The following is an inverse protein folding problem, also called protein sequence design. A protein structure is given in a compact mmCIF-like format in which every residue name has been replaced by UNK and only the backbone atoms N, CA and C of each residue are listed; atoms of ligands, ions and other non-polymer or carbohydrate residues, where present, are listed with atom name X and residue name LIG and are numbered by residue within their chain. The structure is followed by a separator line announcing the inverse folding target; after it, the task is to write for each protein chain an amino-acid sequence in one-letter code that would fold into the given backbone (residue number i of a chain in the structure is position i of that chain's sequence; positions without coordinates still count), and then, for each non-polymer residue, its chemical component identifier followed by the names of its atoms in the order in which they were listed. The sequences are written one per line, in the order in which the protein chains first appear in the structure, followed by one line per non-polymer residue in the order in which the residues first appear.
data_IF_305075220092
#
_entry.id   IF_305075220092
#
_cell.length_a   1.000
_cell.length_b   1.000
_cell.length_c   1.000
_cell.angle_alpha   90.00
_cell.angle_beta   90.00
_cell.angle_gamma   90.00
#
_symmetry.space_group_name_H-M   'P 1'
#
loop_
_entity.id
_entity.type
_entity.pdbx_description
1 polymer ?
#
# COMPACT_ATOMS: atom_id res chain seq x y z
N UNK A 1 -15.08 -29.85 6.98
CA UNK A 1 -14.34 -28.24 7.04
C UNK A 1 -13.44 -28.72 8.28
N UNK A 2 -12.25 -28.39 8.10
CA UNK A 2 -11.14 -29.25 9.13
C UNK A 2 -10.19 -27.12 9.51
N UNK A 3 -10.88 -26.58 10.26
CA UNK A 3 -9.77 -25.62 10.40
C UNK A 3 -8.63 -26.32 11.38
N UNK A 4 -7.01 -25.88 10.58
CA UNK A 4 -5.66 -26.85 11.25
C UNK A 4 -5.55 -25.79 12.06
N UNK A 5 -5.26 -25.71 13.61
CA UNK A 5 -4.83 -24.85 14.24
C UNK A 5 -2.79 -25.55 14.83
N UNK A 6 -2.23 -25.59 13.87
CA UNK A 6 -1.06 -26.17 14.20
C UNK A 6 -0.23 -25.92 15.55
N UNK A 7 -0.76 -26.11 16.77
CA UNK A 7 0.02 -25.57 17.95
C UNK A 7 1.68 -26.05 18.17
N UNK A 8 2.46 -25.95 17.23
CA UNK A 8 3.83 -26.33 17.58
C UNK A 8 4.64 -25.51 18.36
N UNK A 9 4.63 -25.60 19.57
CA UNK A 9 5.13 -25.00 20.80
C UNK A 9 6.18 -23.48 20.73
N UNK A 10 5.10 -22.51 20.86
CA UNK A 10 4.89 -21.13 20.43
C UNK A 10 4.31 -20.31 19.97
N UNK A 11 4.28 -20.94 18.69
CA UNK A 11 3.49 -20.65 17.23
C UNK A 11 2.01 -20.34 16.70
N UNK A 12 1.41 -19.41 16.93
CA UNK A 12 0.21 -19.50 16.31
C UNK A 12 0.35 -19.30 14.85
N UNK A 13 0.56 -20.62 14.11
CA UNK A 13 0.08 -20.64 12.86
C UNK A 13 -1.58 -21.08 12.55
N UNK A 14 -2.07 -20.50 11.28
CA UNK A 14 -3.23 -20.48 10.99
C UNK A 14 -3.44 -20.72 9.90
N UNK A 15 -3.82 -22.34 9.55
CA UNK A 15 -4.24 -22.98 7.93
C UNK A 15 -5.56 -22.78 7.95
N UNK A 16 -6.08 -22.50 6.98
CA UNK A 16 -7.08 -22.32 6.21
C UNK A 16 -6.89 -23.22 5.02
N UNK A 17 -7.02 -24.61 5.10
CA UNK A 17 -6.60 -25.15 3.95
C UNK A 17 -8.49 -25.74 3.19
N UNK A 18 -8.68 -25.08 1.89
CA UNK A 18 -9.99 -25.20 1.62
C UNK A 18 -9.02 -25.84 -0.09
N UNK A 19 -8.63 -26.39 -0.49
CA UNK A 19 -7.74 -26.77 -1.65
C UNK A 19 -9.12 -27.88 -2.64
N UNK A 20 -10.02 -28.25 -2.14
CA UNK A 20 -10.75 -28.48 -2.62
C UNK A 20 -11.99 -27.58 -3.55
N UNK A 21 -11.61 -26.86 -3.00
CA UNK A 21 -12.37 -24.98 -3.61
C UNK A 21 -11.19 -24.65 -4.22
N UNK A 22 -10.05 -25.07 -4.54
CA UNK A 22 -8.78 -24.10 -5.27
C UNK A 22 -8.64 -22.76 -3.98
N UNK A 23 -8.43 -23.20 -2.61
CA UNK A 23 -7.91 -21.94 -1.98
C UNK A 23 -7.05 -22.64 -0.99
N UNK A 24 -5.92 -21.81 -0.55
CA UNK A 24 -5.29 -22.28 0.43
C UNK A 24 -4.41 -20.70 1.25
N UNK A 25 -4.67 -20.42 2.57
CA UNK A 25 -4.74 -19.70 3.59
C UNK A 25 -3.48 -19.88 4.16
N UNK A 26 -2.44 -19.44 4.77
CA UNK A 26 -1.48 -19.62 5.96
C UNK A 26 -1.02 -18.58 6.09
N UNK A 27 -1.32 -18.03 7.97
CA UNK A 27 -1.24 -17.38 8.45
C UNK A 27 -0.29 -17.30 9.75
N UNK A 28 0.80 -16.79 9.82
CA UNK A 28 1.65 -16.91 11.24
C UNK A 28 1.77 -15.26 11.88
N UNK A 29 2.14 -15.12 12.84
CA UNK A 29 3.27 -14.34 13.87
C UNK A 29 4.08 -14.98 14.42
N UNK A 30 5.36 -14.32 14.07
CA UNK A 30 6.36 -14.49 14.36
C UNK A 30 6.59 -13.91 16.44
N UNK A 31 7.65 -15.14 16.94
CA UNK A 31 7.25 -14.94 18.26
C UNK A 31 8.78 -14.31 18.59
N UNK A 32 8.80 -12.88 19.32
CA UNK A 32 9.46 -11.89 19.86
C UNK A 32 8.97 -10.22 18.93
N UNK A 33 9.35 -10.38 17.63
CA UNK A 33 9.10 -9.05 17.07
C UNK A 33 7.02 -8.96 16.51
N UNK A 34 6.55 -10.06 16.85
CA UNK A 34 4.93 -9.79 16.59
C UNK A 34 5.22 -10.06 15.60
N UNK A 35 5.75 -10.26 14.36
CA UNK A 35 5.88 -10.58 12.95
C UNK A 35 4.50 -11.26 11.86
N UNK A 36 4.01 -10.58 11.33
CA UNK A 36 2.72 -10.87 10.71
C UNK A 36 3.27 -11.57 9.51
N UNK A 37 3.03 -12.65 9.08
CA UNK A 37 3.20 -13.19 7.56
C UNK A 37 2.03 -13.57 7.28
N UNK A 38 1.63 -13.48 5.79
CA UNK A 38 0.30 -14.14 5.32
C UNK A 38 0.27 -14.65 3.67
N UNK A 39 0.36 -15.74 3.76
CA UNK A 39 0.48 -16.70 2.42
C UNK A 39 -1.15 -16.61 1.70
N UNK A 40 -2.11 -16.22 0.71
CA UNK A 40 -3.03 -16.53 -0.06
C UNK A 40 -2.60 -17.20 -1.23
N UNK A 41 -3.43 -18.15 -1.41
CA UNK A 41 -3.33 -18.61 -2.51
C UNK A 41 -4.74 -18.94 -3.32
N UNK A 42 -5.17 -18.59 -4.36
CA UNK A 42 -6.49 -19.75 -5.51
C UNK A 42 -6.19 -20.08 -6.65
N UNK A 43 -6.57 -20.54 -7.03
CA UNK A 43 -6.79 -21.25 -8.25
C UNK A 43 -8.31 -21.16 -8.90
N UNK A 44 -7.95 -20.97 -10.15
CA UNK A 44 -9.10 -20.36 -11.13
C UNK A 44 -8.97 -21.36 -12.30
N UNK A 45 -10.44 -21.67 -12.55
CA UNK A 45 -10.13 -22.90 -13.33
C UNK A 45 -10.65 -22.23 -15.03
N UNK A 46 -9.86 -22.89 -15.85
CA UNK A 46 -9.94 -22.38 -17.37
C UNK A 46 -11.05 -23.65 -18.02
N UNK A 47 -11.69 -23.14 -19.03
CA UNK A 47 -12.32 -23.65 -20.10
C UNK A 47 -11.77 -25.46 -20.59
N UNK A 48 -10.59 -25.15 -20.36
CA UNK A 48 -9.63 -26.61 -20.61
C UNK A 48 -9.30 -27.60 -19.60
N UNK A 49 -9.81 -27.14 -18.67
CA UNK A 49 -9.70 -27.68 -17.12
C UNK A 49 -8.28 -27.62 -16.95
N UNK A 50 -7.68 -26.82 -17.31
CA UNK A 50 -6.15 -25.92 -16.65
C UNK A 50 -6.22 -24.98 -15.40
N UNK A 51 -5.53 -24.95 -14.79
CA UNK A 51 -5.74 -23.74 -13.67
C UNK A 51 -4.68 -22.40 -13.99
N UNK A 52 -5.48 -21.16 -13.46
CA UNK A 52 -4.40 -20.28 -12.93
C UNK A 52 -4.45 -19.69 -12.13
N UNK A 53 -3.10 -19.99 -10.84
CA UNK A 53 -3.43 -19.57 -9.71
C UNK A 53 -2.78 -18.38 -9.45
N UNK A 54 -3.36 -17.31 -8.78
CA UNK A 54 -3.18 -16.04 -8.28
C UNK A 54 -2.47 -16.29 -6.76
N UNK A 55 -1.42 -15.73 -6.28
CA UNK A 55 -0.99 -15.74 -4.79
C UNK A 55 -0.71 -14.33 -4.29
N UNK A 56 -0.99 -14.26 -3.21
CA UNK A 56 -0.78 -13.23 -2.12
C UNK A 56 0.44 -13.51 -1.71
N UNK A 57 1.02 -12.40 -1.04
CA UNK A 57 2.15 -12.56 0.07
C UNK A 57 2.49 -11.55 1.02
N UNK A 58 2.47 -11.46 2.24
CA UNK A 58 2.72 -10.57 2.87
C UNK A 58 3.55 -10.61 4.33
N UNK A 59 4.66 -10.04 4.38
CA UNK A 59 5.72 -9.85 5.34
C UNK A 59 5.63 -8.30 5.65
N UNK A 60 5.03 -8.46 6.88
CA UNK A 60 4.38 -7.33 7.26
C UNK A 60 5.89 -6.50 8.70
N UNK A 61 6.79 -6.94 8.34
CA UNK A 61 8.48 -6.71 9.18
C UNK A 61 9.04 -6.24 7.96
N UNK A 62 8.83 -7.27 7.18
CA UNK A 62 10.08 -7.02 5.99
C UNK A 62 9.66 -5.95 5.23
N UNK A 63 8.28 -5.09 5.33
CA UNK A 63 7.71 -4.36 4.38
C UNK A 63 7.38 -4.82 2.57
N UNK A 64 6.79 -6.16 2.34
CA UNK A 64 7.15 -6.83 1.85
C UNK A 64 4.98 -7.39 0.98
N UNK A 65 4.97 -6.77 0.14
CA UNK A 65 3.62 -7.16 -0.38
C UNK A 65 4.12 -7.81 -1.90
N UNK A 66 3.48 -9.43 -2.29
CA UNK A 66 3.90 -9.63 -3.26
C UNK A 66 2.15 -10.05 -3.84
N UNK A 67 1.88 -9.57 -5.14
CA UNK A 67 0.65 -9.87 -5.72
C UNK A 67 1.32 -10.89 -6.70
N UNK A 68 1.02 -12.15 -7.20
CA UNK A 68 1.07 -12.86 -8.55
C UNK A 68 0.19 -13.51 -8.89
N UNK A 69 1.00 -14.52 -10.18
CA UNK A 69 -0.09 -15.08 -10.70
C UNK A 69 1.02 -16.24 -11.63
N UNK A 70 0.28 -17.77 -11.63
CA UNK A 70 1.26 -18.97 -12.26
C UNK A 70 1.89 -18.39 -13.73
N UNK A 71 0.65 -17.22 -14.18
CA UNK A 71 1.01 -16.67 -15.20
C UNK A 71 1.09 -15.38 -15.50
N UNK A 72 1.97 -14.89 -16.37
CA UNK A 72 2.16 -13.39 -16.58
C UNK A 72 0.83 -12.50 -15.88
N UNK A 73 1.11 -11.83 -14.90
CA UNK A 73 -0.24 -10.80 -14.40
C UNK A 73 -0.61 -10.19 -15.69
N UNK A 74 -0.11 -9.67 -16.36
CA UNK A 74 -0.25 -8.21 -17.53
C UNK A 74 -1.61 -9.29 -18.64
N UNK A 75 -0.90 -10.88 -18.76
CA UNK A 75 -1.77 -11.68 -19.09
C UNK A 75 -3.04 -12.45 -18.96
N UNK A 76 -3.51 -12.03 -17.24
CA UNK A 76 -4.48 -12.86 -16.34
C UNK A 76 -5.22 -11.48 -16.08
N UNK A 77 -4.72 -10.60 -15.66
CA UNK A 77 -5.70 -9.15 -15.58
C UNK A 77 -6.38 -8.62 -16.71
N UNK A 78 -7.26 -7.85 -16.58
CA UNK A 78 -8.07 -7.24 -18.26
C UNK A 78 -7.00 -6.27 -18.87
N UNK A 79 -7.10 -6.43 -20.02
CA UNK A 79 -6.49 -5.74 -20.99
C UNK A 79 -6.61 -4.22 -20.41
N UNK A 80 -5.03 -3.65 -21.27
CA UNK A 80 -5.00 -2.06 -20.40
C UNK A 80 -5.00 -1.94 -18.88
N UNK A 81 -5.23 -2.71 -18.11
CA UNK A 81 -5.58 -2.92 -16.66
C UNK A 81 -4.17 -2.11 -15.72
N UNK A 82 -4.73 -1.09 -14.67
CA UNK A 82 -3.93 -0.09 -14.39
C UNK A 82 -3.77 1.38 -13.46
N UNK A 83 -3.33 1.99 -13.60
CA UNK A 83 -3.44 3.12 -12.63
C UNK A 83 -4.95 4.04 -13.11
N UNK A 84 -4.99 4.42 -14.66
CA UNK A 84 -6.17 4.48 -15.35
C UNK A 84 -8.02 4.29 -14.22
N UNK A 85 -7.61 2.90 -14.04
CA UNK A 85 -8.80 1.88 -14.16
C UNK A 85 -9.68 2.33 -12.52
N UNK A 86 -8.97 3.16 -11.48
CA UNK A 86 -8.98 4.07 -10.58
C UNK A 86 -8.63 5.63 -10.39
N UNK A 87 -8.06 5.76 -10.92
CA UNK A 87 -8.03 7.22 -11.64
C UNK A 87 -7.90 7.95 -13.10
N UNK A 88 -9.56 7.55 -13.21
CA UNK A 88 -9.62 7.94 -15.01
C UNK A 88 -8.79 8.40 -16.02
N UNK A 89 -8.31 9.96 -14.64
CA UNK A 89 -7.42 11.20 -15.92
C UNK A 89 -5.85 11.49 -15.36
N UNK A 90 -5.71 9.44 -14.85
CA UNK A 90 -4.01 9.56 -14.65
C UNK A 90 -2.67 9.95 -15.74
N UNK A 91 -3.26 9.92 -16.75
CA UNK A 91 -2.57 10.56 -17.87
C UNK A 91 -2.74 12.07 -18.20
N UNK A 92 -3.55 12.85 -17.77
CA UNK A 92 -3.41 13.93 -17.34
C UNK A 92 -2.67 14.98 -16.00
N UNK A 93 -2.71 13.90 -15.26
CA UNK A 93 -1.99 13.90 -14.01
C UNK A 93 0.31 13.97 -14.27
N UNK A 94 0.32 14.93 -14.19
CA UNK A 94 1.81 15.51 -14.37
C UNK A 94 2.59 14.27 -13.22
N UNK A 95 2.17 12.82 -12.55
CA UNK A 95 2.55 12.33 -11.62
C UNK A 95 4.69 12.08 -12.14
N UNK A 96 5.32 12.20 -11.16
CA UNK A 96 6.44 11.83 -10.65
C UNK A 96 7.18 10.95 -11.54
N UNK A 97 7.33 10.25 -12.75
CA UNK A 97 7.80 9.16 -13.04
C UNK A 97 8.74 8.29 -12.25
N UNK A 98 9.60 8.87 -11.61
CA UNK A 98 10.33 8.52 -10.61
C UNK A 98 10.76 7.02 -10.22
N UNK A 99 9.39 6.96 -9.40
CA UNK A 99 9.02 5.99 -8.37
C UNK A 99 7.53 5.64 -8.50
N UNK A 100 7.59 4.57 -8.33
CA UNK A 100 5.91 3.89 -7.79
C UNK A 100 5.32 4.62 -6.91
N UNK A 101 4.02 5.12 -6.61
CA UNK A 101 3.43 5.87 -5.39
C UNK A 101 2.41 4.53 -5.04
N UNK A 102 1.71 3.57 -5.80
CA UNK A 102 0.60 3.08 -5.51
C UNK A 102 0.77 1.67 -6.05
N UNK A 103 0.43 0.81 -5.13
CA UNK A 103 0.40 -0.78 -5.19
C UNK A 103 -1.14 -1.10 -5.38
N UNK A 104 -1.46 -2.49 -5.66
CA UNK A 104 -2.38 -3.36 -5.30
C UNK A 104 -2.28 -4.00 -4.57
N UNK A 105 -3.51 -4.04 -3.20
CA UNK A 105 -3.55 -5.13 -2.45
C UNK A 105 -4.73 -5.67 -3.00
N UNK A 106 -4.33 -7.05 -2.91
CA UNK A 106 -5.52 -8.48 -3.39
C UNK A 106 -6.30 -8.52 -2.14
N UNK A 107 -7.88 -8.83 -2.69
CA UNK A 107 -8.61 -9.55 -1.70
C UNK A 107 -9.12 -11.05 -2.24
N UNK A 108 -8.46 -12.04 -2.05
CA UNK A 108 -8.63 -13.27 -2.82
C UNK A 108 -9.77 -13.93 -2.23
N UNK A 109 -10.90 -14.37 -3.33
CA UNK A 109 -11.95 -15.14 -2.18
C UNK A 109 -11.83 -16.42 -2.03
N UNK A 110 -12.12 -16.61 -0.64
CA UNK A 110 -12.03 -18.37 -0.01
C UNK A 110 -13.30 -19.11 -1.14
N UNK A 111 -14.47 -18.05 -1.79
CA UNK A 111 -15.37 -19.19 -2.39
C UNK A 111 -15.65 -17.71 -3.51
N UNK A 112 -15.48 -19.03 -4.86
CA UNK A 112 -16.32 -18.05 -5.90
C UNK A 112 -14.91 -17.64 -6.73
N UNK A 113 -15.02 -16.83 -7.36
CA UNK A 113 -14.23 -15.96 -8.25
C UNK A 113 -13.81 -14.60 -8.25
N UNK A 114 -14.61 -13.89 -7.79
CA UNK A 114 -14.60 -12.45 -7.78
C UNK A 114 -13.77 -11.73 -6.92
N UNK A 115 -12.53 -11.23 -7.21
CA UNK A 115 -11.49 -11.08 -7.01
C UNK A 115 -11.44 -9.53 -6.72
N UNK A 116 -11.34 -9.04 -5.41
CA UNK A 116 -11.24 -7.34 -5.09
C UNK A 116 -9.69 -6.97 -5.10
N UNK A 117 -9.62 -6.09 -5.72
CA UNK A 117 -8.11 -5.44 -5.92
C UNK A 117 -8.36 -3.49 -5.33
N UNK A 118 -7.70 -3.04 -3.98
CA UNK A 118 -7.68 -2.09 -3.62
C UNK A 118 -6.71 -1.05 -3.97
N UNK A 119 -6.70 -0.14 -4.63
CA UNK A 119 -5.35 0.98 -4.96
C UNK A 119 -4.91 1.44 -3.26
N UNK A 120 -3.90 1.17 -3.21
CA UNK A 120 -3.03 1.76 -1.45
C UNK A 120 -1.83 2.22 -2.06
N UNK A 121 -1.37 3.28 -1.23
CA UNK A 121 0.10 3.88 -1.02
C UNK A 121 0.77 3.02 -0.52
N UNK A 122 1.94 2.53 -1.46
CA UNK A 122 3.15 2.17 -1.20
C UNK A 122 3.67 3.33 0.23
N UNK A 123 4.55 2.73 1.33
CA UNK A 123 4.10 3.21 2.65
C UNK A 123 5.63 4.44 2.64
N UNK A 124 5.41 5.73 2.71
CA UNK A 124 5.96 6.40 2.26
C UNK A 124 7.45 6.19 3.06
N UNK A 125 8.63 6.56 2.32
CA UNK A 125 9.87 5.72 2.56
C UNK A 125 10.39 4.78 1.67
N UNK A 126 9.40 3.96 1.33
CA UNK A 126 9.87 2.80 0.18
C UNK A 126 9.77 3.31 -0.78
N UNK A 127 11.00 3.59 -1.75
CA UNK A 127 10.87 4.20 -2.99
C UNK A 127 11.09 2.84 -4.10
N UNK A 128 10.64 2.48 -4.72
CA UNK A 128 10.36 2.17 -5.26
C UNK A 128 10.74 2.48 -7.22
N UNK A 129 11.28 1.95 -8.15
CA UNK A 129 12.15 2.68 -9.57
C UNK A 129 10.49 2.64 -10.49
N UNK A 130 10.17 3.65 -11.26
CA UNK A 130 8.92 3.34 -11.94
C UNK A 130 9.89 3.48 -13.28
N UNK A 131 9.40 2.45 -13.90
CA UNK A 131 10.08 2.41 -15.52
C UNK A 131 8.94 2.85 -16.54
N UNK A 132 8.18 2.43 -16.30
CA UNK A 132 6.45 3.17 -17.40
C UNK A 132 5.38 3.25 -16.41
N UNK A 133 4.92 3.19 -14.90
CA UNK A 133 3.79 3.19 -14.64
C UNK A 133 3.83 3.76 -13.14
N UNK A 134 3.09 4.24 -12.46
CA UNK A 134 3.05 5.03 -11.13
C UNK A 134 2.48 4.09 -9.96
N UNK A 135 1.69 2.76 -11.09
CA UNK A 135 0.85 1.41 -9.86
C UNK A 135 1.76 0.74 -9.94
N UNK A 136 2.48 -0.13 -9.03
CA UNK A 136 2.92 -1.86 -8.91
C UNK A 136 2.14 -2.51 -8.66
N UNK A 137 2.10 -3.11 -10.21
CA UNK A 137 0.48 -4.53 -10.56
C UNK A 137 0.86 -5.48 -8.98
N UNK A 138 2.53 -5.98 -9.03
CA UNK A 138 3.18 -7.01 -8.28
C UNK A 138 3.26 -6.45 -6.40
N UNK A 139 2.64 -5.61 -6.05
CA UNK A 139 3.27 -5.31 -4.69
C UNK A 139 4.48 -4.53 -4.83
N UNK A 140 4.74 -4.69 -3.37
CA UNK A 140 6.36 -3.54 -2.90
C UNK A 140 7.31 -4.84 -2.74
N UNK A 141 8.14 -4.23 -2.23
CA UNK A 141 9.72 -5.07 -1.66
C UNK A 141 10.36 -4.26 -1.23
N UNK A 142 10.60 -4.34 0.27
CA UNK A 142 11.55 -3.02 0.65
C UNK A 142 13.30 -3.60 0.35
N UNK A 143 13.41 -4.85 0.02
CA UNK A 143 14.87 -5.54 -0.64
C UNK A 143 15.21 -4.79 -2.06
N UNK A 144 13.86 -4.30 -2.45
CA UNK A 144 14.08 -4.19 -3.78
C UNK A 144 14.39 -2.03 -3.91
N UNK A 145 13.81 -1.97 -3.22
CA UNK A 145 13.91 -0.01 -2.78
C UNK A 145 14.91 0.65 -2.29
N UNK A 146 15.16 1.62 -2.96
CA UNK A 146 16.38 2.79 -2.90
C UNK A 146 16.09 3.75 -1.59
N UNK A 147 17.20 4.14 -1.39
CA UNK A 147 16.67 5.13 -0.32
C UNK A 147 15.85 5.54 0.59
N UNK A 148 15.95 4.25 1.57
CA UNK A 148 14.97 3.99 2.53
C UNK A 148 15.20 4.97 3.60
N UNK A 149 14.09 5.58 5.03
CA UNK A 149 14.28 6.16 5.50
C UNK A 149 13.02 5.71 6.62
N UNK A 150 13.58 5.70 7.92
CA UNK A 150 12.22 5.22 9.17
C UNK A 150 11.31 6.78 9.38
N UNK A 151 10.40 7.22 9.35
CA UNK A 151 9.55 7.94 9.31
C UNK A 151 8.74 8.16 10.72
N UNK A 152 9.30 7.87 12.14
CA UNK A 152 9.00 7.55 13.12
C UNK A 152 8.99 8.98 13.85
N UNK A 153 10.26 9.73 13.44
CA UNK A 153 9.62 11.37 14.34
C UNK A 153 8.54 12.10 13.29
N UNK A 154 8.94 11.90 12.28
CA UNK A 154 7.59 12.36 11.06
C UNK A 154 6.31 12.31 11.45
N UNK A 155 6.23 10.91 11.69
CA UNK A 155 4.30 10.40 12.19
C UNK A 155 4.30 11.13 13.46
N UNK A 156 5.38 11.09 14.43
CA UNK A 156 5.07 11.67 15.77
C UNK A 156 4.53 12.96 15.37
N UNK A 157 5.53 13.49 14.43
CA UNK A 157 5.19 15.47 14.69
C UNK A 157 3.81 15.14 14.05
N UNK A 158 3.68 14.97 13.40
CA UNK A 158 2.19 14.63 12.47
C UNK A 158 0.93 14.78 13.58
N UNK A 159 1.19 13.27 14.77
CA UNK A 159 -0.22 13.23 15.18
C UNK A 159 -0.04 14.32 16.33
N UNK A 160 1.09 14.91 16.64
CA UNK A 160 1.25 15.64 18.18
C UNK A 160 0.81 17.23 17.85
N UNK A 161 0.68 17.28 16.16
CA UNK A 161 1.05 19.57 15.91
C UNK A 161 -0.58 19.16 16.58
N UNK A 162 -0.73 20.36 17.02
CA UNK A 162 -1.92 21.47 17.90
C UNK A 162 -2.86 22.20 17.02
N UNK A 163 -2.11 23.10 16.41
CA UNK A 163 -3.02 23.89 14.96
C UNK A 163 -2.47 22.78 13.62
N UNK A 164 -3.87 23.01 13.54
CA UNK A 164 -4.55 22.36 12.13
C UNK A 164 -3.65 22.95 10.90
N UNK A 165 -3.34 24.69 11.18
CA UNK A 165 -2.24 25.59 10.46
C UNK A 165 -0.64 24.97 10.11
N UNK A 166 -0.21 24.30 11.25
CA UNK A 166 1.03 23.99 11.44
C UNK A 166 1.72 23.32 10.05
N UNK A 167 1.09 22.75 9.59
CA UNK A 167 1.39 21.62 8.45
C UNK A 167 1.99 22.67 7.15
N UNK A 168 0.72 23.11 6.91
CA UNK A 168 0.62 24.54 6.05
C UNK A 168 2.09 25.64 5.81
N UNK A 169 2.34 25.68 7.03
CA UNK A 169 3.35 26.79 7.41
C UNK A 169 4.51 25.65 6.95
N UNK A 170 4.73 24.50 7.43
CA UNK A 170 5.92 23.75 6.99
C UNK A 170 5.77 23.47 5.44
N UNK A 171 5.03 23.46 5.22
CA UNK A 171 4.65 23.16 3.75
C UNK A 171 5.71 24.40 2.69
N UNK A 172 5.21 25.91 3.56
CA UNK A 172 5.45 27.15 3.11
C UNK A 172 6.46 27.34 3.34
N UNK A 173 7.49 27.00 4.39
CA UNK A 173 8.86 27.03 5.06
C UNK A 173 8.49 28.41 5.37
N UNK A 174 7.40 28.30 6.04
CA UNK A 174 7.32 29.58 7.41
C UNK A 174 7.55 29.03 9.17
N UNK A 175 8.88 28.96 9.64
CA UNK A 175 8.54 28.41 11.01
C UNK A 175 8.15 29.35 11.85
N UNK A 176 8.53 30.68 11.97
CA UNK A 176 8.42 31.88 11.98
C UNK A 176 7.01 32.03 12.43
N UNK A 177 5.83 31.54 11.55
CA UNK A 177 4.70 31.16 11.98
C UNK A 177 4.06 30.49 12.65
N UNK A 178 4.73 29.64 12.89
CA UNK A 178 4.46 28.32 13.83
C UNK A 178 4.21 28.79 14.95
N UNK A 179 3.09 28.40 16.29
CA UNK A 179 2.40 28.33 17.58
C UNK A 179 3.97 28.06 17.68
N UNK A 180 4.56 28.17 19.27
CA UNK A 180 5.85 28.07 20.19
C UNK A 180 5.38 26.77 20.39
N UNK A 181 4.45 25.79 21.10
CA UNK A 181 4.36 24.71 21.23
C UNK A 181 4.44 23.74 19.87
N UNK A 182 3.95 24.14 19.00
CA UNK A 182 4.21 22.87 17.66
C UNK A 182 5.89 23.45 17.20
N UNK A 183 6.04 24.31 17.35
CA UNK A 183 7.65 24.67 17.30
C UNK A 183 8.71 23.84 17.83
N UNK A 184 8.10 23.61 18.95
CA UNK A 184 9.52 22.52 20.28
C UNK A 184 8.66 21.21 19.74
N UNK A 185 7.92 21.29 18.91
CA UNK A 185 7.83 19.47 18.53
C UNK A 185 8.91 19.66 17.58
N UNK A 186 8.99 20.61 16.26
CA UNK A 186 9.45 20.50 15.34
C UNK A 186 11.09 20.33 15.63
N UNK A 187 11.32 21.50 16.37
CA UNK A 187 13.01 21.40 16.91
C UNK A 187 13.46 20.52 17.86
N UNK A 188 12.61 19.22 18.14
CA UNK A 188 13.29 17.67 18.32
C UNK A 188 13.33 17.02 17.49
N UNK A 189 12.96 16.96 16.29
CA UNK A 189 13.19 16.49 14.96
C UNK A 189 13.51 17.06 13.91
N UNK A 190 14.59 17.84 14.33
CA UNK A 190 15.24 18.91 13.26
C UNK A 190 17.13 18.68 13.57
N UNK A 191 17.69 19.29 13.41
CA UNK A 191 19.62 19.37 14.15
C UNK A 191 20.39 18.20 12.94
N UNK A 192 21.57 18.67 13.14
CA UNK A 192 22.61 18.04 12.27
C UNK A 192 22.79 16.15 12.15
N UNK A 193 22.55 16.17 13.46
CA UNK A 193 22.86 14.62 13.93
C UNK A 193 21.10 13.99 14.09
N UNK A 194 20.05 14.62 13.33
CA UNK A 194 18.66 14.64 13.13
C UNK A 194 17.95 13.60 11.93
N UNK A 195 17.51 12.97 11.66
CA UNK A 195 16.83 12.12 10.56
C UNK A 195 16.59 13.51 9.73
N UNK A 196 16.34 15.02 10.28
CA UNK A 196 15.91 15.77 9.23
C UNK A 196 16.73 16.64 9.67
N UNK A 197 18.31 17.33 8.71
CA UNK A 197 19.32 18.26 9.06
C UNK A 197 18.34 19.42 9.34
N UNK A 198 17.64 20.14 8.40
CA UNK A 198 17.35 21.37 8.65
C UNK A 198 15.27 21.76 8.49
N UNK A 199 15.29 22.67 8.46
CA UNK A 199 13.42 22.65 8.50
C UNK A 199 13.42 23.19 7.09
N UNK A 200 14.16 23.71 6.42
CA UNK A 200 13.84 23.25 5.31
C UNK A 200 14.15 22.03 4.18
N UNK A 201 14.93 20.59 4.81
CA UNK A 201 14.55 19.34 4.56
C UNK A 201 13.28 18.85 4.97
N UNK A 202 12.58 19.50 6.59
CA UNK A 202 11.59 19.00 6.55
C UNK A 202 10.32 19.13 5.33
N UNK A 203 10.30 20.77 5.42
CA UNK A 203 9.33 21.21 4.74
C UNK A 203 9.68 20.58 3.03
N UNK A 204 10.54 20.02 2.19
CA UNK A 204 10.80 19.35 1.49
C UNK A 204 10.23 18.34 1.36
N UNK A 205 9.78 17.67 2.35
CA UNK A 205 9.69 16.42 3.03
C UNK A 205 8.24 16.31 2.65
N UNK A 206 7.67 17.73 3.58
CA UNK A 206 6.26 17.79 3.54
C UNK A 206 5.48 18.40 2.12
N UNK A 207 6.12 18.78 1.18
CA UNK A 207 5.81 19.50 -0.08
C UNK A 207 5.44 18.11 -0.36
N UNK A 208 6.59 16.87 -0.34
CA UNK A 208 5.82 15.52 -1.10
C UNK A 208 4.82 14.81 -0.57
N UNK A 209 4.99 14.84 0.88
CA UNK A 209 3.31 14.26 1.48
C UNK A 209 2.11 15.25 1.26
N UNK A 210 2.11 16.36 0.63
CA UNK A 210 1.61 17.16 0.28
C UNK A 210 1.46 16.82 -1.29
N UNK A 211 1.98 16.09 -1.94
CA UNK A 211 1.51 15.62 -3.79
C UNK A 211 0.62 14.64 -3.25
N UNK A 212 1.39 13.69 -2.38
CA UNK A 212 0.79 12.62 -1.96
C UNK A 212 -1.24 12.72 -1.69
N UNK A 213 -1.56 13.59 -0.94
CA UNK A 213 -2.49 14.01 -0.54
C UNK A 213 -3.28 14.73 -1.37
N UNK A 214 -2.54 15.78 -2.69
CA UNK A 214 -3.44 15.80 -3.85
C UNK A 214 -3.69 15.24 -4.70
N UNK A 215 -2.85 13.94 -5.07
CA UNK A 215 -3.03 12.95 -5.85
C UNK A 215 -4.47 12.25 -5.37
N UNK A 216 -4.17 11.93 -3.66
CA UNK A 216 -5.55 10.96 -3.72
C UNK A 216 -6.82 11.72 -4.03
N UNK A 217 -7.04 12.78 -3.83
CA UNK A 217 -7.95 13.56 -4.10
C UNK A 217 -8.50 13.44 -5.45
N UNK A 218 -7.48 12.73 -6.32
CA UNK A 218 -8.12 12.45 -7.98
C UNK A 218 -8.83 10.88 -8.04
N UNK A 219 -8.29 9.63 -6.95
CA UNK A 219 -9.18 8.67 -7.05
C UNK A 219 -10.17 8.55 -6.90
N UNK A 220 -10.91 8.25 -8.31
CA UNK A 220 -11.97 8.25 -8.01
C UNK A 220 -12.56 6.82 -7.40
N UNK A 221 -12.28 5.75 -8.16
CA UNK A 221 -12.36 4.50 -7.43
C UNK A 221 -11.61 3.91 -6.56
N UNK A 222 -11.59 3.49 -5.34
CA UNK A 222 -10.67 3.11 -4.50
C UNK A 222 -10.56 1.50 -4.59
N UNK A 223 -12.11 0.60 -5.50
CA UNK A 223 -11.36 -0.24 -5.49
C UNK A 223 -12.23 -1.31 -6.97
N UNK A 224 -11.42 -2.44 -7.30
CA UNK A 224 -11.96 -2.81 -8.53
C UNK A 224 -12.03 -4.38 -8.21
N UNK A 225 -13.68 -4.61 -8.92
CA UNK A 225 -13.75 -6.10 -8.32
C UNK A 225 -13.82 -6.65 -9.91
N UNK A 226 -12.71 -7.94 -9.78
CA UNK A 226 -12.81 -8.90 -11.25
C UNK A 226 -13.81 -10.28 -11.15
N UNK A 227 -13.79 -10.05 -12.19
CA UNK A 227 -14.55 -11.30 -12.63
C UNK A 227 -13.65 -12.48 -13.22
N UNK A 228 -13.72 -13.78 -13.19
CA UNK A 228 -13.08 -14.61 -13.85
C UNK A 228 -13.93 -15.25 -15.39
N UNK A 229 -13.43 -14.73 -16.39
CA UNK A 229 -13.88 -15.48 -17.66
C UNK A 229 -13.29 -16.61 -17.80
N UNK A 230 -13.59 -17.78 -17.55
CA UNK A 230 -13.13 -19.45 -17.66
C UNK A 230 -12.53 -19.63 -19.15
N UNK A 231 -13.84 -19.14 -20.51
CA UNK A 231 -13.14 -19.52 -21.77
C UNK A 231 -12.17 -18.73 -22.39
N UNK A 232 -11.51 -17.47 -21.76
CA UNK A 232 -10.76 -16.46 -22.03
C UNK A 232 -9.60 -17.16 -21.08
N UNK A 233 -9.41 -17.63 -19.96
CA UNK A 233 -8.83 -17.64 -18.65
C UNK A 233 -7.95 -15.91 -18.45
N UNK A 234 -9.13 -15.52 -18.36
CA UNK A 234 -8.59 -14.19 -17.96
C UNK A 234 -9.92 -13.35 -17.34
N UNK A 235 -8.92 -12.43 -16.35
CA UNK A 235 -9.87 -11.43 -15.78
C UNK A 235 -10.88 -10.22 -16.52
N UNK A 236 -12.31 -10.22 -16.03
CA UNK A 236 -12.30 -8.73 -16.46
C UNK A 236 -13.21 -7.80 -15.58
N UNK A 237 -13.01 -6.27 -15.96
CA UNK A 237 -13.61 -5.53 -14.88
C UNK A 237 -15.60 -6.34 -14.45
N UNK A 238 -15.85 -6.18 -12.99
CA UNK A 238 -17.11 -6.81 -13.16
C UNK A 238 -17.53 -5.74 -12.47
N UNK A 239 -17.04 -5.36 -11.72
CA UNK A 239 -17.33 -3.67 -10.52
C UNK A 239 -16.16 -3.00 -10.34
N UNK A 240 -16.77 -1.38 -10.04
CA UNK A 240 -15.31 -0.28 -9.94
C UNK A 240 -16.49 0.53 -8.77
N UNK A 241 -15.64 0.57 -7.40
CA UNK A 241 -16.75 0.84 -6.44
C UNK A 241 -15.71 2.29 -6.34
N UNK A 242 -16.65 3.42 -6.49
CA UNK A 242 -16.14 5.10 -5.42
C UNK A 242 -15.56 5.28 -4.24
N UNK A 243 -14.71 5.86 -4.45
CA UNK A 243 -13.74 6.22 -3.24
C UNK A 243 -15.04 7.42 -2.40
N UNK A 244 -15.08 6.71 -1.66
CA UNK A 244 -16.35 7.88 -0.57
C UNK A 244 -15.25 9.01 0.35
N UNK A 245 -14.64 8.61 0.79
CA UNK A 245 -13.26 9.86 0.92
C UNK A 245 -12.82 11.18 0.62
N UNK A 246 -13.72 11.80 -0.03
CA UNK A 246 -12.48 13.14 -1.18
C UNK A 246 -13.30 14.35 -0.08
N UNK A 247 -13.22 14.24 1.40
CA UNK A 247 -13.33 15.74 1.85
C UNK A 247 -12.44 15.57 3.30
N UNK A 248 -11.40 14.42 3.35
CA UNK A 248 -10.59 14.48 4.32
C UNK A 248 -9.61 16.04 4.48
N UNK A 249 -9.10 16.59 5.88
CA UNK A 249 -8.11 17.46 5.65
C UNK A 249 -6.69 16.71 5.25
N UNK A 250 -5.62 17.81 4.98
CA UNK A 250 -4.62 17.13 4.93
C UNK A 250 -4.07 16.56 5.76
N UNK A 251 -3.79 17.35 7.42
CA UNK A 251 -3.77 16.63 8.36
C UNK A 251 -4.25 15.36 8.70
N UNK A 252 -5.38 15.15 8.28
CA UNK A 252 -6.32 13.60 8.54
C UNK A 252 -5.67 12.31 7.43
N UNK A 253 -5.61 13.27 6.32
CA UNK A 253 -5.02 12.35 5.34
C UNK A 253 -3.56 11.58 5.92
N UNK A 254 -2.67 12.39 6.76
CA UNK A 254 -1.53 12.34 6.71
C UNK A 254 -1.45 11.36 8.28
N UNK A 255 -2.39 11.37 9.12
CA UNK A 255 -2.42 10.56 9.85
C UNK A 255 -2.84 9.15 10.07
N UNK A 256 -3.96 9.38 8.63
CA UNK A 256 -4.07 7.44 7.93
C UNK A 256 -3.38 7.26 7.27
N UNK A 257 -2.22 7.91 6.58
CA UNK A 257 -1.11 7.36 5.89
C UNK A 257 0.12 6.42 5.95
N UNK A 258 0.17 5.39 5.72
CA UNK A 258 0.98 4.71 5.68
C UNK A 258 2.77 5.09 5.80
N UNK A 259 3.14 4.76 6.68
CA UNK A 259 4.71 5.32 7.15
C UNK A 259 5.58 4.18 7.22
N UNK A 260 6.55 4.09 6.29
CA UNK A 260 8.04 2.93 7.07
C UNK A 260 7.80 3.45 8.16
N UNK A 261 7.98 2.61 8.90
CA UNK A 261 8.51 2.83 10.31
C UNK A 261 9.59 1.32 10.57
N UNK A 262 10.03 1.85 11.65
CA UNK A 262 11.33 1.10 12.31
C UNK A 262 10.03 -0.20 13.03
N UNK A 263 10.65 -1.50 12.16
CA UNK A 263 9.53 -2.58 13.24
C UNK A 263 10.50 -3.66 13.56
N UNK A 264 10.70 -3.72 14.97
CA UNK A 264 11.68 -4.40 15.24
C UNK A 264 13.35 -4.60 15.27
#
# INVERSE_FOLDING_TARGET
MSKLNINQEGYETKIIDETNNGYLKIESVEEGCGCYYETTVAAYKQYDGGYTVLKKYCDACGWQKVFSASRNLKNVLPKDFGLADFIPKANTLHLEKQFKTFYLEAEIPKKGTDTKLDLTFIPFGIKIKAYDTSISLEGYDLTNSEGQKYHGDLRYLIYNVTDTKTLNHIISGEIEKINTADQQLIYKVIGEEKAYQSFEILSTIFKQLEQYYNLSKNIEYKSVVLGWNRKTGRFFIKEKIKNQSQHQTLHDFLKAFPFLLAVC
#
